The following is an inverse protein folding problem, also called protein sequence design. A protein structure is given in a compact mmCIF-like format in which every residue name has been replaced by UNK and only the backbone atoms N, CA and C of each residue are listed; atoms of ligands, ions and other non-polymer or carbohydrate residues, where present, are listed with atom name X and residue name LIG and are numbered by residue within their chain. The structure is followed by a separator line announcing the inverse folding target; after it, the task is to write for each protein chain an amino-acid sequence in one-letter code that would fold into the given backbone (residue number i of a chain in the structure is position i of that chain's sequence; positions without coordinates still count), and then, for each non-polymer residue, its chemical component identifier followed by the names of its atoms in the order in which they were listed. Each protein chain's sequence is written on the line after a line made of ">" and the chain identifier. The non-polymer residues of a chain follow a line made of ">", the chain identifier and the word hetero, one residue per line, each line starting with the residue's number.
data_IF_720130823821
#
_entry.id   IF_720130823821
#
_cell.length_a   1.000
_cell.length_b   1.000
_cell.length_c   1.000
_cell.angle_alpha   90.00
_cell.angle_beta   90.00
_cell.angle_gamma   90.00
#
_symmetry.space_group_name_H-M   'P 1'
#
loop_
_entity.id
_entity.type
_entity.pdbx_description
1 polymer ?
#
# COMPACT_ATOMS: atom_id res chain seq x y z
N UNK A 1 44.20 20.58 -19.99
CA UNK A 1 42.38 20.74 -20.70
C UNK A 1 41.98 19.89 -19.38
N UNK A 2 41.19 20.37 -18.36
CA UNK A 2 40.78 20.27 -17.23
C UNK A 2 39.10 19.41 -17.60
N UNK A 3 38.75 18.34 -17.83
CA UNK A 3 37.65 17.43 -17.32
C UNK A 3 36.98 17.72 -16.73
N UNK A 4 35.98 18.60 -16.51
CA UNK A 4 34.89 18.81 -15.41
C UNK A 4 33.97 17.89 -15.42
N UNK A 5 34.12 16.51 -14.97
CA UNK A 5 33.02 15.65 -15.01
C UNK A 5 31.60 16.38 -14.54
N UNK A 6 30.81 16.38 -15.02
CA UNK A 6 29.55 16.52 -14.54
C UNK A 6 28.76 14.87 -13.91
N UNK A 7 29.32 14.61 -13.19
CA UNK A 7 28.50 13.20 -12.10
C UNK A 7 26.58 14.00 -12.12
N UNK A 8 25.66 14.01 -13.26
CA UNK A 8 24.44 14.62 -13.17
C UNK A 8 24.40 13.25 -11.99
N UNK A 9 23.72 13.58 -11.20
CA UNK A 9 23.02 12.41 -9.81
C UNK A 9 21.62 12.31 -11.22
N UNK A 10 22.16 10.75 -11.36
CA UNK A 10 20.59 10.14 -12.46
C UNK A 10 19.61 9.89 -11.08
N UNK A 11 18.88 11.05 -10.85
CA UNK A 11 17.57 10.70 -10.51
C UNK A 11 16.80 9.81 -10.86
N UNK A 12 16.02 8.20 -10.04
CA UNK A 12 15.23 7.63 -10.79
C UNK A 12 14.09 8.73 -11.02
N UNK A 13 13.39 7.86 -11.85
CA UNK A 13 12.00 8.77 -12.37
C UNK A 13 10.90 7.26 -11.97
N UNK A 14 10.38 7.40 -11.38
CA UNK A 14 9.44 6.04 -10.63
C UNK A 14 8.51 5.48 -11.63
N UNK A 15 8.47 6.82 -12.71
CA UNK A 15 7.34 5.80 -14.29
C UNK A 15 8.00 5.57 -15.19
N UNK A 16 9.43 5.75 -15.08
CA UNK A 16 9.68 5.08 -16.28
C UNK A 16 10.44 3.65 -15.56
N UNK A 17 10.61 3.44 -14.49
CA UNK A 17 11.25 2.08 -13.89
C UNK A 17 9.83 1.52 -13.71
N UNK A 18 8.60 1.73 -13.75
CA UNK A 18 7.56 1.64 -13.27
C UNK A 18 7.19 0.86 -14.77
N UNK A 19 6.86 1.60 -15.65
CA UNK A 19 7.41 1.21 -17.51
C UNK A 19 8.13 0.69 -17.81
N UNK A 20 9.69 0.07 -17.31
CA UNK A 20 10.28 -0.20 -17.69
C UNK A 20 10.27 -2.20 -16.99
N UNK A 21 9.46 -2.21 -15.94
CA UNK A 21 8.94 -3.29 -14.93
C UNK A 21 8.12 -4.40 -16.12
N UNK A 22 6.42 -3.12 -16.28
CA UNK A 22 6.03 -3.56 -17.11
C UNK A 22 6.25 -4.50 -18.75
N UNK A 23 6.77 -3.96 -18.87
CA UNK A 23 7.52 -4.16 -20.33
C UNK A 23 8.42 -5.71 -20.02
N UNK A 24 9.00 -5.74 -19.31
CA UNK A 24 10.08 -6.76 -19.16
C UNK A 24 9.65 -8.04 -18.75
N UNK A 25 7.98 -7.58 -17.79
CA UNK A 25 6.99 -8.75 -17.63
C UNK A 25 6.02 -9.08 -18.74
N UNK A 26 6.00 -8.29 -19.22
CA UNK A 26 4.87 -8.59 -20.93
C UNK A 26 6.01 -9.16 -22.10
N UNK A 27 7.05 -9.14 -21.79
CA UNK A 27 8.21 -9.93 -23.12
C UNK A 27 8.52 -10.92 -22.37
N UNK A 28 8.15 -11.00 -21.57
CA UNK A 28 9.08 -12.19 -20.70
C UNK A 28 7.36 -12.96 -20.25
N UNK A 29 6.45 -12.82 -20.61
CA UNK A 29 5.29 -13.86 -20.17
C UNK A 29 4.40 -13.49 -21.47
N UNK A 30 4.31 -13.25 -21.85
CA UNK A 30 3.21 -12.94 -23.57
C UNK A 30 1.81 -13.32 -23.47
N UNK A 31 1.53 -14.19 -23.06
CA UNK A 31 0.39 -15.18 -22.87
C UNK A 31 -0.10 -15.03 -21.91
N UNK A 32 0.28 -13.95 -20.71
CA UNK A 32 -0.82 -13.59 -19.52
C UNK A 32 -1.16 -12.26 -19.56
N UNK A 33 -2.64 -11.78 -19.57
CA UNK A 33 -2.92 -10.71 -19.40
C UNK A 33 -2.35 -9.91 -18.03
N UNK A 34 -2.34 -8.76 -18.42
CA UNK A 34 -1.65 -7.99 -17.94
C UNK A 34 -2.16 -7.87 -16.40
N UNK A 35 -3.58 -8.06 -15.94
CA UNK A 35 -4.19 -7.69 -14.62
C UNK A 35 -3.70 -9.11 -13.82
N UNK A 36 -3.77 -10.45 -15.08
CA UNK A 36 -3.22 -11.01 -13.90
C UNK A 36 -2.28 -11.32 -13.04
N UNK A 37 -1.13 -10.17 -12.90
CA UNK A 37 0.44 -10.00 -12.51
C UNK A 37 -0.25 -9.58 -11.17
N UNK A 38 -1.13 -9.59 -10.87
CA UNK A 38 -1.48 -8.79 -9.55
C UNK A 38 -1.93 -10.28 -8.32
N UNK A 39 -1.88 -11.10 -9.30
CA UNK A 39 -2.35 -12.49 -8.83
C UNK A 39 -0.78 -13.44 -8.60
N UNK A 40 0.26 -12.66 -8.74
CA UNK A 40 1.81 -13.57 -8.53
C UNK A 40 1.69 -14.89 -9.33
N UNK A 41 1.69 -16.03 -8.30
CA UNK A 41 1.94 -17.34 -8.81
C UNK A 41 0.66 -17.83 -9.34
N UNK A 42 -0.37 -17.31 -8.89
CA UNK A 42 -1.56 -17.67 -9.58
C UNK A 42 -1.88 -17.26 -10.80
N UNK A 43 -0.71 -16.67 -11.50
CA UNK A 43 -1.24 -16.01 -13.44
C UNK A 43 -0.80 -17.47 -13.49
N UNK A 44 0.36 -18.03 -12.99
CA UNK A 44 1.14 -19.05 -13.86
C UNK A 44 1.28 -20.40 -13.35
N UNK A 45 0.81 -21.02 -12.47
CA UNK A 45 0.26 -22.22 -12.07
C UNK A 45 -1.13 -22.56 -11.52
N UNK A 46 -1.64 -23.26 -12.21
CA UNK A 46 -3.36 -23.45 -12.63
C UNK A 46 -3.73 -24.30 -11.28
N UNK A 47 -2.77 -24.85 -10.92
CA UNK A 47 -2.72 -25.81 -9.62
C UNK A 47 -2.84 -24.95 -8.50
N UNK A 48 -2.23 -24.21 -8.41
CA UNK A 48 -1.91 -23.04 -7.10
C UNK A 48 -3.29 -22.27 -7.20
N UNK A 49 -3.33 -21.65 -8.06
CA UNK A 49 -4.57 -21.16 -8.68
C UNK A 49 -6.10 -21.86 -8.29
N UNK A 50 -6.08 -22.75 -8.44
CA UNK A 50 -7.41 -24.09 -8.09
C UNK A 50 -7.38 -24.02 -6.63
N UNK A 51 -6.21 -24.05 -5.92
CA UNK A 51 -6.53 -24.39 -4.18
C UNK A 51 -6.20 -22.98 -3.86
N UNK A 52 -5.94 -22.05 -3.92
CA UNK A 52 -5.98 -20.70 -3.69
C UNK A 52 -7.85 -20.31 -3.61
N UNK A 53 -8.12 -20.50 -5.31
CA UNK A 53 -10.12 -20.39 -5.51
C UNK A 53 -10.66 -21.09 -4.11
N UNK A 54 -10.24 -22.76 -3.70
CA UNK A 54 -10.62 -23.59 -3.29
C UNK A 54 -10.89 -22.77 -1.21
N UNK A 55 -9.25 -22.45 -1.35
CA UNK A 55 -9.33 -21.63 0.14
C UNK A 55 -10.43 -20.14 0.06
N UNK A 56 -10.53 -19.53 -0.77
CA UNK A 56 -11.26 -18.75 -0.36
C UNK A 56 -12.94 -18.89 -0.16
N UNK A 57 -13.56 -20.38 -0.43
CA UNK A 57 -14.70 -20.46 0.00
C UNK A 57 -14.64 -20.50 1.85
N UNK A 58 -13.77 -20.93 2.57
CA UNK A 58 -13.29 -20.60 3.90
C UNK A 58 -11.80 -19.89 4.31
N UNK A 59 -11.46 -18.03 4.05
CA UNK A 59 -10.43 -17.52 3.80
C UNK A 59 -9.75 -17.57 5.32
N UNK A 60 -8.75 -18.21 5.61
CA UNK A 60 -8.30 -17.58 7.04
C UNK A 60 -8.52 -16.77 7.67
N UNK A 61 -7.88 -15.41 6.33
CA UNK A 61 -8.31 -14.07 6.88
C UNK A 61 -9.87 -13.28 7.19
N UNK A 62 -10.45 -13.90 7.12
CA UNK A 62 -11.90 -13.95 7.60
C UNK A 62 -11.97 -13.34 9.24
N UNK A 63 -11.48 -13.89 9.79
CA UNK A 63 -11.37 -13.79 11.17
C UNK A 63 -11.00 -12.39 11.61
N UNK A 64 -9.38 -12.06 10.78
CA UNK A 64 -8.73 -10.90 10.75
C UNK A 64 -9.65 -9.58 10.39
N UNK A 65 -10.13 -9.88 9.43
CA UNK A 65 -11.46 -8.63 8.58
C UNK A 65 -12.30 -8.52 9.87
N UNK A 66 -13.44 -9.33 10.11
CA UNK A 66 -14.33 -8.99 11.01
C UNK A 66 -14.14 -8.51 12.18
N UNK A 67 -12.70 -9.00 13.16
CA UNK A 67 -12.28 -8.27 14.35
C UNK A 67 -11.71 -6.81 13.61
N UNK A 68 -11.29 -6.78 12.67
CA UNK A 68 -10.92 -5.57 12.40
C UNK A 68 -11.89 -4.56 12.07
N UNK A 69 -13.33 -5.05 11.56
CA UNK A 69 -14.56 -3.97 11.83
C UNK A 69 -14.99 -3.68 13.01
N UNK A 70 -14.95 -4.39 14.01
CA UNK A 70 -15.09 -4.38 15.13
C UNK A 70 -14.05 -3.12 16.15
N UNK A 71 -13.20 -3.42 15.99
CA UNK A 71 -12.05 -2.20 16.25
C UNK A 71 -12.25 -1.03 15.42
N UNK A 72 -12.39 -1.08 13.92
CA UNK A 72 -12.93 -0.23 13.70
C UNK A 72 -14.03 1.09 13.77
N UNK A 73 -15.27 0.24 14.07
CA UNK A 73 -16.19 0.77 14.63
C UNK A 73 -16.24 1.06 15.89
N UNK A 74 -15.32 1.11 16.52
CA UNK A 74 -15.10 1.36 17.79
C UNK A 74 -15.08 2.48 18.35
N UNK A 75 -15.79 3.45 19.23
CA UNK A 75 -15.58 4.87 19.19
C UNK A 75 -14.15 4.95 20.31
N UNK A 76 -13.25 5.65 19.95
CA UNK A 76 -12.58 6.14 20.45
C UNK A 76 -13.28 7.13 22.17
N UNK A 77 -12.16 7.49 23.19
CA UNK A 77 -12.77 7.78 24.35
C UNK A 77 -13.33 9.22 23.99
N UNK A 78 -13.27 10.18 23.53
CA UNK A 78 -14.10 11.02 22.58
C UNK A 78 -15.05 11.31 21.90
N UNK A 79 -15.20 10.10 22.07
CA UNK A 79 -16.80 10.04 21.09
C UNK A 79 -16.37 9.66 19.43
N UNK A 80 -15.37 10.11 19.01
CA UNK A 80 -15.06 10.00 16.92
C UNK A 80 -15.01 8.75 17.03
N UNK A 81 -14.10 8.50 15.66
CA UNK A 81 -13.91 6.89 15.35
C UNK A 81 -12.88 7.00 14.24
N UNK A 82 -12.17 6.25 13.58
CA UNK A 82 -11.12 5.93 12.61
C UNK A 82 -12.32 6.92 11.33
N UNK A 83 -13.31 6.53 11.19
CA UNK A 83 -14.21 7.28 9.98
C UNK A 83 -14.17 8.68 9.90
N UNK A 84 -14.16 9.24 11.48
CA UNK A 84 -13.91 10.38 10.92
C UNK A 84 -12.41 11.05 10.27
N UNK A 85 -11.48 10.33 10.25
CA UNK A 85 -9.80 10.90 10.49
C UNK A 85 -9.73 10.61 8.71
N UNK A 86 -10.53 9.44 8.19
CA UNK A 86 -9.80 9.15 6.88
C UNK A 86 -11.48 9.48 5.95
N UNK A 87 -10.69 9.90 4.53
CA UNK A 87 -11.51 10.19 3.01
C UNK A 87 -12.60 8.82 2.75
N UNK A 88 -13.87 9.30 2.73
CA UNK A 88 -14.94 8.19 2.62
C UNK A 88 -15.22 7.35 3.60
N UNK A 89 -15.37 7.91 4.86
CA UNK A 89 -14.99 7.08 6.50
C UNK A 89 -14.19 6.41 6.14
N UNK A 90 -12.88 6.25 5.78
CA UNK A 90 -12.10 4.97 5.52
C UNK A 90 -12.46 3.90 5.08
N UNK A 91 -13.35 3.40 3.92
CA UNK A 91 -13.91 2.41 3.27
C UNK A 91 -13.46 2.95 2.00
N UNK A 92 -12.85 1.99 1.40
CA UNK A 92 -12.36 1.69 -0.03
C UNK A 92 -11.20 2.76 -0.40
N UNK A 93 -10.32 3.01 1.02
CA UNK A 93 -9.31 3.92 0.79
C UNK A 93 -7.90 3.65 0.30
N UNK A 94 -7.90 2.24 0.63
CA UNK A 94 -6.57 1.66 0.58
C UNK A 94 -5.44 1.26 -0.55
N UNK A 95 -6.10 1.59 -1.68
CA UNK A 95 -5.47 1.50 -3.00
C UNK A 95 -4.78 2.67 -3.41
N UNK A 96 -4.91 4.03 -2.40
CA UNK A 96 -4.41 5.61 -2.29
C UNK A 96 -2.92 5.26 -1.25
N UNK A 97 -2.51 4.04 -0.54
CA UNK A 97 -1.72 3.84 0.28
C UNK A 97 -0.36 2.98 -0.73
N UNK A 98 0.72 3.30 -0.44
CA UNK A 98 1.49 4.39 0.66
C UNK A 98 1.55 5.73 -0.23
N UNK A 99 1.10 6.88 0.46
CA UNK A 99 1.59 8.16 -0.27
C UNK A 99 2.70 8.74 0.05
N UNK A 100 3.46 9.82 -0.32
CA UNK A 100 4.25 10.75 0.25
C UNK A 100 3.31 11.87 0.40
N UNK A 101 3.09 12.07 1.99
CA UNK A 101 2.39 13.52 2.64
C UNK A 101 3.51 14.37 2.63
N UNK A 102 3.37 15.69 1.82
CA UNK A 102 4.28 17.05 1.34
C UNK A 102 4.59 17.77 2.36
N UNK A 103 2.96 18.16 3.57
CA UNK A 103 3.20 18.96 4.93
C UNK A 103 4.24 17.92 6.03
N UNK A 104 4.25 17.16 5.67
CA UNK A 104 4.84 16.04 7.18
C UNK A 104 6.31 15.77 6.29
N UNK A 105 6.57 15.26 4.84
CA UNK A 105 7.93 15.59 3.89
C UNK A 105 8.47 13.70 4.26
N UNK A 106 7.27 12.74 4.58
CA UNK A 106 7.26 11.52 4.77
C UNK A 106 6.60 10.93 3.70
N UNK A 107 7.03 9.54 4.15
CA UNK A 107 5.96 7.95 3.21
C UNK A 107 5.09 7.96 4.32
N UNK A 108 4.00 7.95 3.72
CA UNK A 108 2.41 7.47 4.95
C UNK A 108 2.06 6.34 4.25
N UNK A 109 2.00 5.22 5.36
CA UNK A 109 1.36 4.35 4.87
C UNK A 109 -0.23 3.81 5.77
N UNK A 110 -0.73 2.91 5.34
CA UNK A 110 -1.96 2.68 5.87
C UNK A 110 -1.84 2.81 7.49
N UNK A 111 -0.99 2.33 8.03
CA UNK A 111 -0.94 1.42 9.83
C UNK A 111 -0.38 2.68 10.70
N UNK A 112 0.70 3.82 9.48
CA UNK A 112 1.16 5.19 9.77
C UNK A 112 -0.28 6.28 10.12
N UNK A 113 -0.93 6.09 9.00
CA UNK A 113 -2.18 7.14 9.62
C UNK A 113 -3.18 6.22 10.30
N UNK A 114 -3.61 5.14 10.75
CA UNK A 114 -4.16 4.50 11.48
C UNK A 114 -3.54 5.20 13.10
N UNK A 115 -2.41 5.03 13.19
CA UNK A 115 -1.55 5.02 14.46
C UNK A 115 -1.81 7.15 14.67
N UNK A 116 -1.61 7.39 13.32
CA UNK A 116 -2.11 9.17 13.58
C UNK A 116 -3.35 9.72 13.83
N UNK A 117 -4.15 9.12 13.12
CA UNK A 117 -6.00 8.98 13.78
C UNK A 117 -5.52 8.96 15.04
N UNK A 118 -5.48 7.58 15.64
CA UNK A 118 -5.33 7.86 17.11
C UNK A 118 -4.77 8.66 17.78
N UNK A 119 -3.78 9.06 17.86
CA UNK A 119 -2.70 10.06 18.24
C UNK A 119 -3.83 11.65 18.49
N UNK A 120 -4.65 12.01 17.15
CA UNK A 120 -5.09 13.09 16.85
C UNK A 120 -6.39 12.61 18.18
N UNK A 121 -7.00 12.08 18.71
CA UNK A 121 -7.79 11.62 19.26
C UNK A 121 -7.68 11.12 20.70
N UNK A 122 -6.21 11.95 20.88
CA UNK A 122 -6.21 10.97 22.58
C UNK A 122 -5.95 9.93 22.82
N UNK A 123 -5.49 8.46 22.00
CA UNK A 123 -5.16 7.38 21.62
C UNK A 123 -3.91 7.00 21.90
N UNK A 124 -3.48 6.03 22.69
CA UNK A 124 -1.84 5.62 22.34
C UNK A 124 -2.14 5.03 21.08
N UNK A 125 -0.99 5.00 20.48
CA UNK A 125 -0.69 4.43 19.17
C UNK A 125 -0.88 2.43 19.48
N UNK A 126 -0.66 1.81 18.15
CA UNK A 126 -1.62 0.68 18.18
C UNK A 126 0.09 0.01 17.61
N UNK A 127 0.72 -1.56 18.72
CA UNK A 127 1.76 -1.58 17.92
C UNK A 127 2.09 -2.14 16.71
N UNK A 128 2.66 -1.87 15.72
CA UNK A 128 2.95 -2.35 14.60
C UNK A 128 3.10 -3.80 14.57
N UNK A 129 2.90 -4.43 13.21
CA UNK A 129 2.87 -5.84 13.25
C UNK A 129 2.33 -6.82 14.14
N UNK A 130 1.47 -6.73 14.20
CA UNK A 130 0.54 -7.33 15.46
C UNK A 130 -0.76 -6.99 16.19
N UNK A 131 -1.61 -8.05 16.29
CA UNK A 131 -3.34 -7.16 16.97
C UNK A 131 -4.31 -6.38 16.41
N UNK A 132 -4.42 -5.11 17.13
CA UNK A 132 -5.56 -4.37 16.24
C UNK A 132 -5.19 -3.75 14.90
N UNK A 133 -4.15 -3.31 15.38
CA UNK A 133 -3.55 -2.67 13.72
C UNK A 133 -3.59 -3.48 12.73
N UNK A 134 -3.22 -4.37 13.25
CA UNK A 134 -3.26 -5.57 11.50
C UNK A 134 -4.89 -6.01 11.43
N UNK A 135 -5.61 -6.53 12.26
CA UNK A 135 -6.91 -6.45 11.84
C UNK A 135 -7.44 -5.50 11.34
N UNK A 136 -7.40 -3.63 11.97
CA UNK A 136 -8.10 -2.92 11.19
C UNK A 136 -7.22 -2.55 9.75
N UNK A 137 -6.37 -2.90 9.51
CA UNK A 137 -5.32 -2.52 7.93
C UNK A 137 -6.24 -3.88 7.33
N UNK A 138 -6.43 -4.59 8.13
CA UNK A 138 -6.56 -5.86 6.91
C UNK A 138 -8.35 -5.34 6.68
N UNK A 139 -9.17 -5.54 7.74
CA UNK A 139 -10.90 -4.29 7.18
C UNK A 139 -10.57 -3.42 6.31
N UNK A 140 -10.00 -2.43 6.39
CA UNK A 140 -9.40 -1.49 5.43
C UNK A 140 -9.45 -1.90 4.10
N UNK A 141 -7.90 -2.59 3.91
CA UNK A 141 -7.84 -3.82 2.50
C UNK A 141 -8.93 -4.32 2.20
N UNK A 142 -9.53 -4.75 2.86
CA UNK A 142 -10.54 -5.98 2.25
C UNK A 142 -11.74 -4.76 1.52
N UNK A 143 -11.81 -4.16 2.65
CA UNK A 143 -13.18 -2.35 1.36
C UNK A 143 -12.56 -2.33 -0.08
N UNK A 144 -11.68 -2.23 0.14
CA UNK A 144 -10.75 -1.62 -0.90
C UNK A 144 -10.78 -2.60 -2.17
N UNK A 145 -11.08 -4.15 -2.18
CA UNK A 145 -11.07 -5.17 -2.92
C UNK A 145 -11.53 -5.26 -4.16
N UNK A 146 -11.05 -5.17 -5.35
CA UNK A 146 -11.25 -4.72 -6.45
C UNK A 146 -10.66 -3.59 -7.37
N UNK A 147 -10.21 -2.46 -6.49
CA UNK A 147 -9.75 -1.46 -6.58
C UNK A 147 -8.48 -0.82 -7.34
N UNK A 148 -8.02 -0.26 -8.52
CA UNK A 148 -6.97 -0.47 -8.83
C UNK A 148 -5.61 0.63 -8.02
N UNK A 149 -4.92 -0.07 -7.27
CA UNK A 149 -3.71 0.68 -6.86
C UNK A 149 -3.32 1.94 -7.46
N UNK A 150 -3.75 3.10 -6.90
CA UNK A 150 -3.37 4.97 -7.12
C UNK A 150 -2.46 5.33 -6.16
N UNK A 151 -1.24 5.04 -6.49
CA UNK A 151 -0.29 4.97 -5.79
C UNK A 151 0.57 5.70 -6.60
N UNK A 152 1.40 6.89 -6.28
CA UNK A 152 1.81 7.69 -6.77
C UNK A 152 3.01 8.72 -6.40
N UNK A 153 4.43 8.48 -7.03
CA UNK A 153 5.69 9.54 -6.23
C UNK A 153 5.30 10.85 -6.95
N UNK A 154 5.33 11.60 -6.19
CA UNK A 154 5.33 13.29 -6.40
C UNK A 154 6.65 13.48 -7.07
N UNK A 155 6.95 13.51 -8.70
CA UNK A 155 8.31 13.75 -9.51
C UNK A 155 8.48 15.50 -9.16
N UNK A 156 7.64 16.31 -8.99
CA UNK A 156 8.00 17.80 -8.26
C UNK A 156 8.83 17.71 -7.11
N UNK A 157 8.32 16.97 -6.19
CA UNK A 157 9.03 17.16 -4.67
C UNK A 157 10.21 15.92 -4.88
N UNK A 158 11.68 16.65 -4.45
CA UNK A 158 12.60 16.18 -4.15
C UNK A 158 12.99 15.17 -2.86
N UNK A 159 11.70 15.30 -2.49
CA UNK A 159 11.79 14.59 -0.59
C UNK A 159 11.45 13.07 -1.40
N UNK A 160 10.08 13.28 -1.83
CA UNK A 160 9.59 12.00 -2.54
C UNK A 160 10.22 11.62 -3.21
N UNK A 161 11.21 11.64 -3.97
CA UNK A 161 11.96 11.21 -5.13
C UNK A 161 13.50 10.50 -4.13
N UNK A 162 13.71 11.11 -3.57
CA UNK A 162 14.84 10.93 -2.13
C UNK A 162 14.20 9.08 -1.88
N UNK A 163 13.08 9.44 -1.23
CA UNK A 163 12.40 8.33 -0.58
C UNK A 163 12.09 7.60 -1.46
N UNK A 164 11.90 6.91 -2.69
CA UNK A 164 11.81 6.33 -3.50
C UNK A 164 13.09 5.73 -3.88
N UNK A 165 13.81 6.75 -3.91
CA UNK A 165 15.25 6.13 -4.65
C UNK A 165 15.86 5.26 -2.91
N UNK A 166 15.81 5.72 -1.88
CA UNK A 166 16.22 4.75 -0.40
C UNK A 166 15.38 3.30 -0.66
N UNK A 167 13.85 3.80 -0.56
CA UNK A 167 13.29 2.35 -1.32
C UNK A 167 13.97 1.51 -2.29
N UNK A 168 14.07 1.94 -3.27
CA UNK A 168 14.93 0.95 -4.37
C UNK A 168 16.36 0.41 -4.13
N UNK A 169 17.17 1.65 -3.44
CA UNK A 169 18.34 0.91 -2.95
C UNK A 169 18.27 -0.18 -1.54
N UNK A 170 17.12 0.12 -1.05
CA UNK A 170 16.55 -1.43 0.34
C UNK A 170 16.51 -2.70 -0.48
N UNK A 171 15.65 -2.35 -1.76
CA UNK A 171 15.32 -3.24 -2.36
C UNK A 171 16.07 -4.43 -3.47
#
# INVERSE_FOLDING_TARGET
>A
AYCVGFSGAVHADPETDRLALVDYDQQRFPDIEWQEFANGLYAFDEDARNQWIEMEDFPPYEIAVEEGEEYFNTPFANGNGYADCFDNGGIGIRQNYTYFDRELGEVVTMELAINQCREENDEEPLPYLVGELVAISAYMSYTSRGSTVNVNVPSDDPRALQAFDAGKEFY
#
